data_IF_000413008637
#
_entry.id   IF_000413008637
#
_cell.length_a   1.000
_cell.length_b   1.000
_cell.length_c   1.000
_cell.angle_alpha   90.00
_cell.angle_beta   90.00
_cell.angle_gamma   90.00
#
_symmetry.space_group_name_H-M   'P 1'
#
loop_
_entity.id
_entity.type
_entity.pdbx_description
1 polymer ?
#
# COMPACT_ATOMS: atom_id res chain seq x y z
N UNK A 1 -7.81 16.89 17.23
CA UNK A 1 -7.80 17.28 15.88
C UNK A 1 -8.60 15.62 14.88
N UNK A 2 -9.13 15.50 14.26
CA UNK A 2 -9.26 14.13 13.35
C UNK A 2 -8.82 13.90 12.12
N UNK A 3 -7.35 13.26 11.86
CA UNK A 3 -6.96 13.12 10.78
C UNK A 3 -7.92 11.70 9.99
N UNK A 4 -7.87 11.79 8.82
CA UNK A 4 -8.33 11.24 7.85
C UNK A 4 -7.32 10.71 6.86
N UNK A 5 -7.43 9.39 6.10
CA UNK A 5 -6.66 8.96 5.50
C UNK A 5 -6.38 9.90 4.10
N UNK A 6 -5.44 9.30 3.24
CA UNK A 6 -5.40 10.07 1.86
C UNK A 6 -6.19 9.30 0.92
N UNK A 7 -6.60 10.02 0.06
CA UNK A 7 -7.17 9.18 -1.04
C UNK A 7 -6.16 8.18 -2.13
N UNK A 8 -6.42 6.75 -2.39
CA UNK A 8 -5.23 6.15 -3.33
C UNK A 8 -4.65 7.26 -4.31
N UNK A 9 -3.27 6.98 -4.46
CA UNK A 9 -2.88 7.90 -5.42
C UNK A 9 -2.84 7.16 -6.88
N UNK A 10 -3.30 8.11 -7.78
CA UNK A 10 -3.73 7.02 -9.44
C UNK A 10 -2.09 7.40 -9.78
N UNK A 11 -1.70 6.09 -10.37
CA UNK A 11 -0.12 5.78 -11.15
C UNK A 11 -0.59 5.19 -12.39
N UNK A 12 0.33 5.07 -13.73
CA UNK A 12 0.15 5.22 -15.03
C UNK A 12 1.00 4.64 -15.11
N UNK A 13 1.37 4.11 -16.72
CA UNK A 13 2.51 3.98 -17.46
C UNK A 13 2.99 5.63 -17.47
N UNK A 14 4.66 5.36 -17.24
CA UNK A 14 4.91 6.39 -17.31
C UNK A 14 5.23 7.31 -15.79
N UNK A 15 4.28 7.13 -14.78
CA UNK A 15 4.65 7.29 -13.58
C UNK A 15 5.97 6.73 -13.01
N UNK A 16 6.70 7.18 -12.53
CA UNK A 16 8.23 7.33 -11.98
C UNK A 16 8.38 7.17 -10.15
N UNK A 17 7.57 8.31 -10.01
CA UNK A 17 7.28 8.07 -8.62
C UNK A 17 7.04 7.08 -7.66
N UNK A 18 6.83 7.89 -5.90
CA UNK A 18 6.01 7.35 -4.82
C UNK A 18 4.49 7.24 -5.66
N UNK A 19 3.98 5.63 -5.31
CA UNK A 19 4.42 4.27 -4.76
C UNK A 19 4.34 3.50 -5.59
N UNK A 20 4.92 3.56 -6.81
CA UNK A 20 5.34 2.62 -7.88
C UNK A 20 6.40 1.59 -7.97
N UNK A 21 7.36 1.41 -7.08
CA UNK A 21 7.76 0.54 -6.25
C UNK A 21 7.30 -0.42 -5.60
N UNK A 22 6.34 -0.09 -4.75
CA UNK A 22 5.50 -0.93 -3.79
C UNK A 22 4.26 -1.55 -4.57
N UNK A 23 3.75 -1.10 -5.67
CA UNK A 23 2.75 -1.82 -6.50
C UNK A 23 3.21 -2.61 -7.51
N UNK A 24 4.99 -2.46 -7.53
CA UNK A 24 5.47 -3.83 -8.54
C UNK A 24 5.87 -4.61 -7.61
N UNK A 25 6.15 -4.72 -6.09
CA UNK A 25 6.60 -5.89 -5.11
C UNK A 25 4.86 -6.48 -5.14
N UNK A 26 3.94 -5.79 -4.52
CA UNK A 26 2.65 -6.23 -4.74
C UNK A 26 2.17 -6.86 -5.65
N UNK A 27 2.59 -6.59 -7.38
CA UNK A 27 2.23 -7.63 -8.37
C UNK A 27 3.08 -8.66 -8.46
N UNK A 28 4.52 -8.76 -7.95
CA UNK A 28 5.21 -9.78 -7.58
C UNK A 28 4.42 -10.94 -6.63
N UNK A 29 4.12 -10.55 -5.98
CA UNK A 29 3.50 -11.39 -4.81
C UNK A 29 2.11 -12.03 -5.37
N UNK A 30 1.81 -10.87 -6.24
CA UNK A 30 0.43 -11.98 -6.86
C UNK A 30 0.83 -12.84 -8.46
N UNK A 31 2.15 -13.24 -8.37
CA UNK A 31 2.95 -14.35 -9.13
C UNK A 31 3.29 -13.41 -10.72
N UNK A 32 3.34 -12.22 -10.32
CA UNK A 32 3.92 -11.09 -11.87
C UNK A 32 4.91 -11.42 -11.99
N UNK A 33 5.63 -11.66 -12.85
CA UNK A 33 7.06 -11.30 -13.33
C UNK A 33 7.46 -9.73 -13.26
N UNK A 34 7.57 -8.66 -12.58
CA UNK A 34 8.08 -7.21 -12.66
C UNK A 34 9.32 -6.76 -12.78
N UNK A 35 9.95 -6.30 -13.39
CA UNK A 35 11.49 -5.62 -12.79
C UNK A 35 10.59 -4.67 -11.49
N UNK A 36 11.44 -4.31 -10.39
CA UNK A 36 11.01 -3.53 -9.57
C UNK A 36 12.13 -2.75 -9.19
N UNK A 37 12.19 -1.67 -10.57
CA UNK A 37 12.93 -0.32 -10.03
C UNK A 37 12.15 1.08 -10.03
N UNK A 38 10.79 1.06 -10.01
CA UNK A 38 10.07 1.94 -8.96
C UNK A 38 9.75 3.06 -10.41
N UNK A 39 9.71 2.53 -12.09
CA UNK A 39 9.36 2.82 -13.14
C UNK A 39 8.34 2.06 -13.31
N UNK A 40 6.89 3.00 -13.64
CA UNK A 40 5.58 2.12 -14.48
C UNK A 40 6.07 1.87 -15.98
N UNK A 41 6.78 0.91 -16.05
CA UNK A 41 7.27 0.64 -17.49
C UNK A 41 5.61 0.08 -18.00
N UNK A 42 6.27 -0.46 -19.70
CA UNK A 42 5.27 -1.77 -20.27
C UNK A 42 4.98 -2.90 -19.07
N UNK A 43 6.13 -3.46 -19.00
CA UNK A 43 5.54 -4.49 -17.99
C UNK A 43 5.00 -4.58 -16.82
N UNK A 44 4.95 -3.50 -16.15
CA UNK A 44 4.17 -2.92 -15.06
C UNK A 44 2.80 -2.71 -15.24
N UNK A 45 2.78 -2.09 -16.52
CA UNK A 45 1.20 -1.47 -17.25
C UNK A 45 0.69 -3.41 -17.62
N UNK A 46 1.52 -4.27 -18.53
CA UNK A 46 0.68 -5.16 -18.48
C UNK A 46 0.20 -6.30 -17.17
N UNK A 47 0.99 -5.78 -16.38
CA UNK A 47 0.64 -6.68 -14.99
C UNK A 47 -0.29 -6.20 -14.20
N UNK A 48 -0.63 -4.89 -14.01
CA UNK A 48 -1.38 -4.29 -13.82
C UNK A 48 -2.92 -4.81 -14.20
N UNK A 49 -2.90 -4.50 -16.17
CA UNK A 49 -3.85 -4.84 -16.82
C UNK A 49 -4.58 -6.64 -16.19
N UNK A 50 -3.19 -7.18 -16.21
CA UNK A 50 -3.64 -8.75 -15.94
C UNK A 50 -4.50 -9.01 -14.55
N UNK A 51 -3.81 -8.06 -13.31
CA UNK A 51 -4.74 -8.18 -12.37
C UNK A 51 -6.19 -7.78 -12.36
N UNK A 52 -6.37 -6.74 -12.83
CA UNK A 52 -7.35 -5.82 -13.67
C UNK A 52 -8.45 -6.87 -14.29
N UNK A 53 -8.14 -7.65 -14.92
CA UNK A 53 -9.02 -8.74 -15.50
C UNK A 53 -8.91 -9.73 -14.58
N UNK A 54 -8.44 -9.90 -13.67
CA UNK A 54 -8.49 -11.09 -12.83
C UNK A 54 -9.70 -11.00 -11.35
N UNK A 55 -9.26 -9.80 -11.76
CA UNK A 55 -10.31 -8.80 -10.93
C UNK A 55 -11.84 -8.40 -11.22
N UNK A 56 -12.41 -8.55 -12.44
CA UNK A 56 -13.44 -7.75 -13.11
C UNK A 56 -13.30 -6.28 -12.98
N UNK A 57 -12.24 -5.86 -12.85
CA UNK A 57 -11.75 -4.21 -12.86
C UNK A 57 -11.56 -3.70 -14.39
N UNK A 58 -11.71 -2.31 -15.00
CA UNK A 58 -11.60 -1.95 -16.26
C UNK A 58 -9.68 -2.27 -16.27
N UNK A 59 -9.76 -2.66 -17.66
CA UNK A 59 -8.54 -3.38 -17.90
C UNK A 59 -7.56 -1.58 -18.61
N UNK A 60 -7.56 -1.17 -18.28
CA UNK A 60 -7.18 0.53 -18.69
C UNK A 60 -5.78 0.59 -18.42
N UNK A 61 -5.25 -0.29 -16.99
CA UNK A 61 -3.37 -0.08 -16.92
C UNK A 61 -3.26 0.88 -15.94
N UNK A 62 -4.76 1.96 -15.40
CA UNK A 62 -3.93 2.67 -14.53
C UNK A 62 -5.03 2.07 -12.99
N UNK A 63 -3.84 2.46 -12.27
CA UNK A 63 -4.29 1.81 -10.73
C UNK A 63 -4.13 2.95 -10.11
N UNK A 64 -5.70 2.83 -9.62
CA UNK A 64 -6.68 3.65 -8.97
C UNK A 64 -7.29 3.01 -7.63
N UNK A 65 -7.95 3.82 -6.95
CA UNK A 65 -8.16 3.24 -5.55
C UNK A 65 -9.02 1.82 -5.63
N UNK A 66 -9.71 1.31 -6.80
CA UNK A 66 -10.14 -0.24 -6.34
C UNK A 66 -9.03 -1.01 -6.97
N UNK A 67 -8.14 -0.74 -7.92
CA UNK A 67 -6.61 -1.69 -8.69
C UNK A 67 -6.46 -1.65 -7.29
N UNK A 68 -5.73 -0.67 -6.59
CA UNK A 68 -5.06 -0.54 -5.32
C UNK A 68 -5.70 -1.98 -4.16
N UNK A 69 -6.49 -1.55 -4.32
CA UNK A 69 -7.83 -2.33 -3.21
C UNK A 69 -7.68 -4.16 -3.89
N UNK A 70 -7.40 -4.26 -4.71
CA UNK A 70 -7.28 -5.22 -5.46
C UNK A 70 -5.85 -5.88 -5.50
N UNK A 71 -5.20 -5.31 -5.52
CA UNK A 71 -3.71 -5.61 -5.54
C UNK A 71 -3.23 -5.69 -3.77
N UNK A 72 -3.75 -5.27 -2.70
CA UNK A 72 -3.54 -5.55 -1.48
C UNK A 72 -3.20 -6.77 -0.98
N UNK A 73 -2.27 -7.45 -0.65
CA UNK A 73 -2.02 -8.45 0.41
C UNK A 73 -2.21 -8.15 1.71
N UNK A 74 -2.88 -8.93 2.83
CA UNK A 74 -2.65 -9.12 4.25
C UNK A 74 -1.27 -9.26 4.47
N UNK A 75 -0.66 -8.64 5.53
CA UNK A 75 0.48 -8.97 5.43
C UNK A 75 0.89 -9.39 7.08
N UNK A 76 1.72 -10.19 7.60
CA UNK A 76 1.43 -10.54 9.10
C UNK A 76 2.28 -11.15 9.60
N UNK A 77 2.83 -11.33 10.87
CA UNK A 77 3.94 -11.91 11.64
C UNK A 77 4.20 -13.57 10.87
N UNK A 78 5.17 -13.75 10.61
CA UNK A 78 6.06 -14.72 10.34
C UNK A 78 5.97 -14.94 8.72
N UNK A 79 5.46 -13.92 7.74
CA UNK A 79 5.18 -14.11 6.26
C UNK A 79 7.02 -13.46 6.10
N UNK A 80 6.67 -13.85 4.72
CA UNK A 80 7.53 -13.80 4.06
C UNK A 80 7.59 -13.73 2.23
N UNK A 81 8.73 -13.07 1.72
CA UNK A 81 8.64 -12.77 -0.14
C UNK A 81 8.54 -11.20 -0.07
N UNK A 82 7.66 -11.09 -1.09
CA UNK A 82 7.75 -9.75 -2.05
C UNK A 82 7.07 -8.50 -1.44
N UNK A 83 5.72 -9.10 -0.79
CA UNK A 83 4.83 -8.23 -0.35
C UNK A 83 5.42 -7.63 0.72
N UNK A 84 6.02 -8.69 1.97
CA UNK A 84 7.29 -8.41 3.01
C UNK A 84 8.12 -7.39 2.74
N UNK A 85 8.73 -7.73 1.66
CA UNK A 85 9.82 -6.64 1.28
C UNK A 85 9.12 -4.91 0.47
N UNK A 86 8.12 -5.39 0.03
CA UNK A 86 7.31 -4.08 -0.41
C UNK A 86 7.38 -3.51 0.65
N UNK A 87 6.61 -4.37 1.61
CA UNK A 87 6.25 -3.11 2.88
C UNK A 87 7.15 -2.77 3.70
N UNK A 88 8.17 -3.24 3.66
CA UNK A 88 9.44 -2.68 4.08
C UNK A 88 10.31 -1.59 4.01
N UNK A 89 10.29 -1.75 2.26
CA UNK A 89 10.75 -0.54 1.47
C UNK A 89 9.99 0.68 1.45
N UNK A 90 8.45 0.26 1.70
CA UNK A 90 7.70 1.47 1.61
C UNK A 90 7.72 2.18 3.12
N UNK A 91 7.86 1.41 3.86
CA UNK A 91 8.09 1.91 5.56
C UNK A 91 9.38 2.40 5.51
N UNK A 92 10.64 2.43 4.97
CA UNK A 92 11.67 2.24 4.82
C UNK A 92 11.96 1.84 6.25
N UNK A 93 12.17 0.58 6.65
CA UNK A 93 12.52 0.08 7.36
C UNK A 93 14.24 -0.52 7.04
N UNK A 94 14.86 -0.41 7.86
CA UNK A 94 16.06 -0.92 7.90
C UNK A 94 16.38 -2.35 7.76
N UNK A 95 16.86 -2.52 6.78
CA UNK A 95 16.97 -4.14 6.50
C UNK A 95 15.67 -4.99 5.73
N UNK A 96 15.32 -4.43 4.74
CA UNK A 96 14.43 -4.67 3.77
C UNK A 96 14.56 -6.24 3.33
N UNK A 97 14.57 -7.64 4.41
CA UNK A 97 15.08 -8.87 4.34
C UNK A 97 13.88 -9.79 3.71
N UNK A 98 12.47 -8.83 3.03
CA UNK A 98 11.24 -9.82 2.98
C UNK A 98 11.05 -10.43 3.66
N UNK A 99 11.41 -10.64 4.96
CA UNK A 99 11.06 -11.51 6.45
C UNK A 99 10.11 -10.59 7.79
N UNK A 100 9.17 -11.02 7.76
CA UNK A 100 7.93 -10.06 8.66
C UNK A 100 8.39 -10.29 10.05
N UNK A 101 9.71 -10.45 10.79
CA UNK A 101 10.52 -10.47 11.93
C UNK A 101 9.42 -9.11 13.20
N UNK A 102 10.13 -8.94 14.15
CA UNK A 102 9.99 -8.69 15.60
C UNK A 102 10.10 -6.93 15.14
N UNK A 103 10.86 -6.63 14.13
CA UNK A 103 10.90 -5.69 13.76
C UNK A 103 10.14 -4.78 13.49
N UNK A 104 9.65 -5.53 12.22
CA UNK A 104 8.29 -5.22 11.21
C UNK A 104 7.20 -5.10 12.41
N UNK A 105 7.10 -5.47 12.86
CA UNK A 105 5.86 -6.14 13.64
C UNK A 105 5.61 -4.83 14.90
N UNK A 106 7.21 -4.64 15.35
CA UNK A 106 6.79 -3.33 16.35
C UNK A 106 6.69 -1.96 15.92
N UNK A 107 7.29 -2.02 14.31
CA UNK A 107 7.07 -0.49 13.29
C UNK A 107 5.17 -0.68 12.77
N UNK A 108 5.05 -1.58 12.50
CA UNK A 108 3.53 -1.81 12.05
C UNK A 108 2.64 -1.31 13.72
N UNK A 109 2.45 -2.09 14.32
CA UNK A 109 1.93 -1.79 15.74
C UNK A 109 2.38 0.25 16.31
N UNK A 110 3.27 0.91 15.82
CA UNK A 110 3.87 1.94 16.16
C UNK A 110 2.82 2.51 14.97
N UNK A 111 3.01 2.42 13.88
CA UNK A 111 2.29 3.05 12.92
C UNK A 111 0.72 2.73 13.43
N UNK A 112 0.18 1.44 13.23
CA UNK A 112 -1.25 1.76 13.44
C UNK A 112 -1.63 2.42 15.03
N UNK A 113 -0.69 2.13 15.74
CA UNK A 113 -0.99 2.99 17.01
C UNK A 113 -1.31 4.52 17.28
N UNK A 114 -0.22 4.89 15.96
CA UNK A 114 -0.21 6.76 15.54
C UNK A 114 -1.50 7.18 14.81
N UNK A 115 -1.75 6.10 13.68
CA UNK A 115 -2.93 6.19 12.61
C UNK A 115 -4.31 6.10 14.04
N UNK A 116 -4.54 5.46 15.11
CA UNK A 116 -5.60 5.34 15.90
C UNK A 116 -5.49 6.96 16.76
N UNK A 117 -4.46 7.15 17.07
CA UNK A 117 -4.39 8.37 17.83
C UNK A 117 -4.92 9.43 17.24
N UNK A 118 -4.69 9.43 15.81
CA UNK A 118 -5.03 10.26 14.83
C UNK A 118 -6.75 10.06 14.42
N UNK A 119 -7.43 9.45 14.93
CA UNK A 119 -8.72 9.17 14.90
C UNK A 119 -9.61 8.59 13.97
N UNK A 120 -8.41 7.72 13.24
CA UNK A 120 -8.84 6.85 12.56
C UNK A 120 -9.43 5.17 13.20
N UNK A 121 -10.02 4.91 13.17
CA UNK A 121 -10.19 3.66 13.84
C UNK A 121 -9.69 2.46 12.87
N UNK A 122 -8.51 2.21 13.17
CA UNK A 122 -7.98 0.64 12.89
C UNK A 122 -7.20 0.06 14.02
N UNK A 123 -7.52 -1.39 13.99
CA UNK A 123 -6.54 -2.34 15.39
C UNK A 123 -5.11 -2.13 15.17
N UNK A 124 -4.33 -2.18 16.50
CA UNK A 124 -3.07 -2.18 16.57
C UNK A 124 -2.93 -3.80 16.65
N UNK A 125 -2.79 -4.22 15.44
CA UNK A 125 -2.70 -6.36 15.84
C UNK A 125 -1.49 -6.22 14.87
N UNK A 126 -0.86 -5.79 14.72
CA UNK A 126 0.86 -6.01 13.57
C UNK A 126 0.20 -6.10 12.42
N UNK A 127 -1.56 -6.37 11.29
CA UNK A 127 -1.71 -7.17 10.54
C UNK A 127 -1.73 -5.85 9.62
N UNK A 128 -1.23 -5.98 8.56
CA UNK A 128 -1.07 -4.72 7.78
C UNK A 128 -1.99 -5.12 6.42
N UNK A 129 -2.84 -4.86 6.93
CA UNK A 129 -4.94 -4.71 6.24
C UNK A 129 -4.83 -3.16 5.24
N UNK A 130 -6.23 -3.25 4.49
CA UNK A 130 -5.98 -2.14 3.55
C UNK A 130 -6.00 -0.88 4.56
N UNK A 131 -6.33 -0.06 5.33
CA UNK A 131 -6.48 0.96 6.18
C UNK A 131 -4.71 1.05 6.49
N UNK A 132 -3.62 0.18 6.58
CA UNK A 132 -2.68 0.16 7.14
C UNK A 132 -1.91 0.21 5.91
N UNK A 133 -2.46 -0.22 4.79
CA UNK A 133 -1.65 0.24 3.41
C UNK A 133 -2.07 1.06 3.08
N UNK A 134 -3.36 1.80 3.07
CA UNK A 134 -3.80 2.89 2.43
C UNK A 134 -3.03 4.33 3.35
N UNK A 135 -2.35 4.16 4.42
CA UNK A 135 -1.91 5.16 5.08
C UNK A 135 -0.59 5.15 4.89
N UNK A 136 0.35 4.05 4.80
CA UNK A 136 1.24 3.61 4.34
C UNK A 136 1.63 4.35 2.46
N UNK A 137 1.03 4.76 1.82
CA UNK A 137 0.66 4.37 0.80
C UNK A 137 0.64 6.28 -0.16
N UNK A 138 -0.66 6.47 0.97
CA UNK A 138 -0.48 7.55 1.00
C UNK A 138 -0.69 8.95 1.66
N UNK A 139 -0.24 8.41 2.91
CA UNK A 139 -0.29 9.00 4.17
C UNK A 139 -1.78 9.45 4.39
N UNK A 140 -1.54 10.34 5.81
CA UNK A 140 -2.76 11.09 6.48
C UNK A 140 -2.36 12.37 5.92
N UNK A 141 -3.88 13.07 6.02
CA UNK A 141 -3.92 14.77 6.15
C UNK A 141 -4.77 14.55 7.50
N UNK A 142 -4.79 16.30 7.81
CA UNK A 142 -5.55 16.39 9.06
C UNK A 142 -7.44 16.96 7.97
N UNK A 143 -8.18 16.41 8.90
CA UNK A 143 -9.68 16.55 8.22
C UNK A 143 -9.75 17.96 8.73
N UNK A 144 -10.67 19.00 7.75
CA UNK A 144 -11.12 20.25 7.99
C UNK A 144 -12.08 20.37 9.08
N UNK A 145 -12.57 20.95 10.03
CA UNK A 145 -13.56 20.81 10.68
C UNK A 145 -14.57 20.66 10.36
N UNK A 146 -15.60 19.96 10.64
CA UNK A 146 -17.10 20.01 9.88
C UNK A 146 -17.95 21.45 10.37
N UNK A 147 -17.66 22.34 9.64
CA UNK A 147 -18.26 23.84 9.78
C UNK A 147 -20.07 22.95 9.85
N UNK A 148 -20.56 23.23 10.94
CA UNK A 148 -22.15 23.15 11.33
C UNK A 148 -22.90 24.40 10.53
N UNK A 149 -23.19 24.03 9.38
CA UNK A 149 -24.11 25.08 8.35
C UNK A 149 -24.49 25.77 9.53
N UNK A 150 -25.59 26.44 9.84
CA UNK A 150 -26.07 27.09 10.74
C UNK A 150 -27.21 27.71 10.29
#
# INVERSE_FOLDING_TARGET
MTATLNPWPTTRQGSTDHPVQTLQYLLLAHGHTVTVDGVFGSETGDAVRAVQRAKNLPDDGVVDAATWRALLVAVRPGMRGSAVRGLQEEFALDGADGIYGPKTEAAIRDLQAGIRDGGVAVEVDGVVGPQTWQALVSGLREAAPLSKAA
#
